data_IF_490309913426
#
_entry.id   IF_490309913426
#
_cell.length_a   1.000
_cell.length_b   1.000
_cell.length_c   1.000
_cell.angle_alpha   90.00
_cell.angle_beta   90.00
_cell.angle_gamma   90.00
#
_symmetry.space_group_name_H-M   'P 1'
#
loop_
_entity.id
_entity.type
_entity.pdbx_description
1 polymer ?
#
# COMPACT_ATOMS: atom_id res chain seq x y z
N UNK A 1 14.45 -9.43 -0.11
CA UNK A 1 14.72 -9.41 -1.41
C UNK A 1 14.60 -10.69 -2.10
N UNK A 2 15.38 -11.51 -2.34
CA UNK A 2 15.80 -12.73 -3.37
C UNK A 2 14.67 -13.85 -2.99
N UNK A 3 13.60 -13.91 -1.56
CA UNK A 3 12.72 -14.34 -1.39
C UNK A 3 11.22 -13.92 -2.81
N UNK A 4 10.82 -12.28 -2.40
CA UNK A 4 10.20 -12.15 -2.94
C UNK A 4 10.18 -11.67 -4.57
N UNK A 5 11.57 -11.85 -5.24
CA UNK A 5 11.87 -11.83 -6.74
C UNK A 5 11.96 -12.94 -7.00
N UNK A 6 12.00 -14.24 -6.26
CA UNK A 6 11.86 -15.75 -6.81
C UNK A 6 9.94 -16.30 -6.72
N UNK A 7 9.38 -15.39 -6.19
CA UNK A 7 8.06 -15.35 -5.83
C UNK A 7 7.27 -14.86 -6.60
N UNK A 8 7.97 -13.83 -7.21
CA UNK A 8 7.34 -12.73 -8.15
C UNK A 8 8.43 -12.27 -9.37
N UNK A 9 8.66 -13.30 -10.44
CA UNK A 9 9.54 -13.04 -11.03
C UNK A 9 9.77 -11.88 -11.79
N UNK A 10 8.22 -11.43 -12.42
CA UNK A 10 8.21 -10.61 -13.22
C UNK A 10 8.90 -9.20 -12.58
N UNK A 11 9.30 -8.97 -11.34
CA UNK A 11 9.89 -7.82 -10.71
C UNK A 11 11.01 -7.48 -11.27
N UNK A 12 12.02 -8.67 -11.66
CA UNK A 12 12.99 -8.79 -11.37
C UNK A 12 13.23 -7.95 -13.47
N UNK A 13 12.46 -8.24 -13.98
CA UNK A 13 12.50 -7.93 -15.39
C UNK A 13 12.47 -6.27 -15.42
N UNK A 14 12.64 -5.94 -14.78
CA UNK A 14 12.64 -4.26 -14.80
C UNK A 14 13.38 -3.25 -13.89
N UNK A 15 13.85 -4.60 -13.02
CA UNK A 15 15.42 -3.52 -11.56
C UNK A 15 16.12 -4.17 -12.01
N UNK A 16 16.65 -5.18 -12.58
CA UNK A 16 17.88 -5.75 -12.97
C UNK A 16 18.80 -5.11 -13.45
N UNK A 17 19.17 -3.77 -13.91
CA UNK A 17 20.47 -2.74 -13.87
C UNK A 17 20.44 -1.98 -12.56
N UNK A 18 19.07 -1.92 -11.31
CA UNK A 18 18.76 -0.27 -10.52
C UNK A 18 19.23 -0.96 -9.52
N UNK A 19 20.56 -0.66 -8.78
CA UNK A 19 20.81 -1.28 -7.81
C UNK A 19 20.23 0.18 -6.57
N UNK A 20 19.58 1.18 -6.76
CA UNK A 20 19.04 2.46 -6.10
C UNK A 20 17.64 2.09 -5.80
N UNK A 21 16.41 0.95 -6.51
CA UNK A 21 15.53 0.88 -6.09
C UNK A 21 15.25 -0.48 -5.11
N UNK A 22 16.43 -1.39 -5.65
CA UNK A 22 16.87 -2.93 -5.22
C UNK A 22 17.53 -2.00 -3.44
N UNK A 23 17.57 -1.82 -3.17
CA UNK A 23 18.45 -1.11 -2.22
C UNK A 23 17.25 -0.25 -1.16
N UNK A 24 17.04 0.32 -1.72
CA UNK A 24 15.89 0.91 -1.44
C UNK A 24 15.16 0.19 -0.67
N UNK A 25 14.38 -0.56 -1.33
CA UNK A 25 13.41 -1.90 -1.24
C UNK A 25 14.07 -2.91 0.02
N UNK A 26 15.61 -3.33 -0.34
CA UNK A 26 15.84 -3.70 0.98
C UNK A 26 15.92 -2.91 2.23
N UNK A 27 16.41 -2.25 2.19
CA UNK A 27 16.22 -0.72 3.60
C UNK A 27 14.87 -0.64 4.01
N UNK A 28 14.05 -0.68 3.07
CA UNK A 28 12.71 -0.34 4.24
C UNK A 28 12.20 -2.03 4.63
N UNK A 29 12.39 -3.18 3.82
CA UNK A 29 12.19 -4.71 4.44
C UNK A 29 12.94 -4.60 5.74
N UNK A 30 14.11 -4.05 6.13
CA UNK A 30 14.79 -4.13 7.07
C UNK A 30 14.61 -3.23 8.05
N UNK A 31 13.19 -2.22 8.03
CA UNK A 31 12.78 -1.78 8.93
C UNK A 31 12.67 -0.10 8.81
N UNK A 32 13.27 0.59 7.96
CA UNK A 32 13.92 1.88 7.68
C UNK A 32 12.51 3.00 7.60
N UNK A 33 11.39 2.24 6.80
CA UNK A 33 9.92 2.85 7.04
C UNK A 33 9.55 2.85 8.30
N UNK A 34 9.56 1.86 8.61
CA UNK A 34 8.56 0.98 10.13
C UNK A 34 8.86 1.51 11.03
N UNK A 35 10.32 1.54 11.44
CA UNK A 35 11.40 1.13 12.71
C UNK A 35 11.17 -0.43 12.99
N UNK A 36 10.52 -1.27 12.42
CA UNK A 36 10.30 -2.79 12.27
C UNK A 36 11.03 -3.62 11.23
N UNK A 37 11.03 -4.61 11.20
CA UNK A 37 11.97 -5.58 10.31
C UNK A 37 10.18 -5.78 9.27
N UNK A 38 10.24 -5.56 8.07
CA UNK A 38 9.01 -6.22 7.15
C UNK A 38 9.49 -7.17 6.41
N UNK A 39 8.08 -8.47 6.62
CA UNK A 39 8.50 -10.19 6.00
C UNK A 39 8.15 -9.72 4.28
N UNK A 40 8.66 -11.00 3.54
CA UNK A 40 8.02 -10.93 2.57
C UNK A 40 7.05 -12.19 3.04
N UNK A 41 5.79 -12.34 2.62
CA UNK A 41 4.81 -12.97 2.56
C UNK A 41 4.40 -13.38 1.13
N UNK A 42 4.62 -14.74 0.64
CA UNK A 42 3.83 -15.23 -0.75
C UNK A 42 2.60 -14.91 -1.11
N UNK A 43 1.83 -15.23 -0.06
CA UNK A 43 0.34 -15.48 0.10
C UNK A 43 -0.58 -13.82 -0.57
N UNK A 44 -1.47 -14.22 -1.83
CA UNK A 44 -2.29 -13.38 -2.04
C UNK A 44 -2.91 -12.29 -0.75
N UNK A 45 -3.09 -11.27 -1.09
CA UNK A 45 -4.14 -9.88 -0.46
C UNK A 45 -5.27 -11.19 0.01
N UNK A 46 -5.25 -10.73 1.10
CA UNK A 46 -6.99 -11.27 1.49
C UNK A 46 -7.93 -10.15 0.96
N UNK A 47 -7.76 -8.87 1.04
CA UNK A 47 -8.71 -8.12 -0.01
C UNK A 47 -9.45 -8.56 -1.21
N UNK A 48 -10.51 -8.54 -1.40
CA UNK A 48 -10.60 -8.58 -3.17
C UNK A 48 -10.37 -7.74 -3.84
N UNK A 49 -9.73 -6.81 -3.79
CA UNK A 49 -9.98 -5.81 -4.61
C UNK A 49 -8.31 -5.02 -4.76
N UNK A 50 -7.51 -4.85 -3.38
CA UNK A 50 -6.57 -4.69 -3.74
C UNK A 50 -5.11 -5.20 -4.29
N UNK A 51 -4.34 -4.84 -5.01
CA UNK A 51 -3.22 -5.74 -5.62
C UNK A 51 -1.58 -6.03 -4.54
N UNK A 52 -2.27 -5.04 -3.15
CA UNK A 52 -0.96 -5.56 -2.06
C UNK A 52 -1.36 -5.02 -0.88
N UNK A 53 -1.09 -5.81 0.09
CA UNK A 53 -1.99 -5.43 1.41
C UNK A 53 -0.91 -5.77 2.78
N UNK A 54 -0.73 -4.88 3.54
CA UNK A 54 0.20 -5.32 4.77
C UNK A 54 -0.87 -5.58 6.06
N UNK A 55 0.11 -6.77 6.16
CA UNK A 55 -0.39 -7.80 7.56
C UNK A 55 -0.16 -6.84 8.72
N UNK A 56 -0.83 -6.42 9.00
CA UNK A 56 -0.29 -5.14 10.31
C UNK A 56 -0.72 -6.39 11.94
N UNK A 57 -0.83 -7.66 11.93
CA UNK A 57 -1.27 -8.32 12.92
C UNK A 57 -0.89 -7.65 14.46
N UNK A 58 -1.81 -7.84 15.71
CA UNK A 58 -1.70 -7.31 16.69
C UNK A 58 -1.13 -7.80 18.04
N UNK A 59 -0.63 -8.79 17.89
CA UNK A 59 0.40 -10.04 18.24
C UNK A 59 1.83 -9.75 17.62
N UNK A 60 3.23 -9.16 18.68
CA UNK A 60 4.70 -8.90 18.09
C UNK A 60 5.14 -9.65 17.11
N UNK A 61 4.53 -10.44 16.55
CA UNK A 61 4.41 -11.09 15.28
C UNK A 61 4.88 -10.28 13.88
N UNK A 62 5.92 -10.37 13.25
CA UNK A 62 6.30 -10.19 12.35
C UNK A 62 5.14 -9.67 11.06
N UNK A 63 5.29 -7.99 10.71
CA UNK A 63 4.34 -7.45 9.70
C UNK A 63 5.06 -8.15 8.58
N UNK A 64 4.35 -8.30 7.31
CA UNK A 64 4.47 -9.01 6.22
C UNK A 64 3.68 -7.67 5.56
N UNK A 65 4.15 -7.87 4.12
CA UNK A 65 3.30 -7.40 2.53
C UNK A 65 3.51 -8.58 1.65
N UNK A 66 2.11 -8.68 1.24
CA UNK A 66 1.80 -9.35 0.32
C UNK A 66 1.02 -8.34 -1.13
N UNK A 67 1.70 -9.11 -2.11
CA UNK A 67 1.45 -8.61 -3.14
C UNK A 67 0.79 -9.57 -4.03
N UNK A 68 -0.70 -9.45 -4.78
CA UNK A 68 -0.80 -10.49 -6.04
C UNK A 68 -0.11 -10.69 -6.90
N UNK A 69 -0.22 -11.90 -7.61
CA UNK A 69 0.33 -12.12 -8.72
C UNK A 69 -0.62 -11.89 -9.93
N UNK A 70 -1.67 -12.11 -9.78
CA UNK A 70 -2.69 -11.93 -11.43
C UNK A 70 -3.81 -10.57 -10.66
N UNK A 71 -3.81 -10.13 -12.15
CA UNK A 71 -5.06 -8.87 -12.09
C UNK A 71 -6.74 -10.05 -11.34
N UNK A 72 -7.26 -9.59 -10.48
CA UNK A 72 -8.37 -10.00 -9.49
C UNK A 72 -10.22 -10.08 -10.13
N UNK A 73 -9.72 -8.73 -11.18
CA UNK A 73 -11.22 -8.41 -11.29
C UNK A 73 -10.61 -7.24 -13.32
N UNK A 74 -11.79 -6.51 -13.55
CA UNK A 74 -11.69 -5.98 -14.65
C UNK A 74 -11.39 -6.78 -15.92
N UNK A 75 -10.61 -6.11 -17.27
CA UNK A 75 -11.10 -6.70 -18.11
C UNK A 75 -9.40 -7.25 -18.59
N UNK A 76 -8.91 -7.61 -17.51
CA UNK A 76 -7.42 -7.97 -17.47
C UNK A 76 -7.35 -9.36 -16.72
N UNK A 77 -9.02 -9.60 -15.99
CA UNK A 77 -8.73 -10.76 -14.85
C UNK A 77 -8.30 -12.02 -14.99
N UNK A 78 -7.02 -12.71 -14.59
CA UNK A 78 -6.60 -13.65 -14.69
C UNK A 78 -4.96 -12.90 -15.21
N UNK A 79 -4.85 -12.45 -16.23
CA UNK A 79 -3.55 -12.02 -16.42
C UNK A 79 -2.35 -11.57 -15.35
N UNK A 80 -1.29 -11.91 -15.50
CA UNK A 80 -0.08 -11.70 -14.62
C UNK A 80 0.17 -9.96 -14.38
N UNK A 81 0.28 -9.59 -13.36
CA UNK A 81 0.84 -7.72 -13.29
C UNK A 81 2.04 -7.77 -13.94
N UNK A 82 2.13 -6.89 -14.22
CA UNK A 82 3.24 -6.53 -14.66
C UNK A 82 4.47 -6.07 -14.23
N UNK A 83 5.51 -5.87 -14.60
CA UNK A 83 6.70 -5.82 -13.62
C UNK A 83 6.89 -4.13 -12.79
N UNK A 84 6.40 -3.27 -13.55
CA UNK A 84 5.74 -2.04 -12.82
C UNK A 84 4.45 -1.91 -12.30
N UNK A 85 3.53 -2.62 -12.14
CA UNK A 85 2.17 -3.03 -11.51
C UNK A 85 3.08 -3.35 -9.62
N UNK A 86 3.95 -4.33 -10.18
CA UNK A 86 4.24 -5.25 -8.78
C UNK A 86 5.13 -4.16 -7.98
N UNK A 87 6.24 -3.48 -8.33
CA UNK A 87 6.78 -2.07 -7.95
C UNK A 87 6.05 -1.15 -7.50
N UNK A 88 5.10 -0.30 -8.44
CA UNK A 88 4.08 0.21 -7.51
C UNK A 88 3.47 -0.27 -6.30
N UNK A 89 2.63 -1.05 -6.33
CA UNK A 89 2.50 -1.19 -5.20
C UNK A 89 3.16 -1.81 -4.18
N UNK A 90 4.34 -2.31 -4.17
CA UNK A 90 5.10 -2.81 -3.31
C UNK A 90 5.70 -1.51 -2.43
N UNK A 91 6.28 -0.15 -3.29
CA UNK A 91 6.59 0.65 -2.93
C UNK A 91 5.43 1.92 -2.42
N UNK A 92 4.24 1.64 -2.79
CA UNK A 92 2.81 2.12 -1.85
C UNK A 92 2.60 1.64 -0.59
N UNK A 93 3.03 0.48 -0.13
CA UNK A 93 3.07 -0.36 0.67
C UNK A 93 4.00 -0.01 1.92
N UNK A 94 5.48 0.04 1.21
CA UNK A 94 6.53 0.59 2.25
C UNK A 94 6.06 2.04 2.82
N UNK A 95 5.31 2.74 1.77
CA UNK A 95 5.29 4.06 2.21
C UNK A 95 3.84 4.23 3.17
N UNK A 96 3.07 3.34 2.97
CA UNK A 96 1.70 2.91 4.06
C UNK A 96 1.69 2.36 5.27
N UNK A 97 3.10 1.39 5.25
CA UNK A 97 3.79 1.04 6.21
C UNK A 97 4.60 2.43 7.32
N UNK A 98 4.94 3.37 6.71
CA UNK A 98 6.03 4.63 7.44
C UNK A 98 4.75 5.29 8.26
N UNK A 99 3.11 4.86 8.22
CA UNK A 99 2.42 5.26 8.71
C UNK A 99 1.79 4.57 10.35
N UNK A 100 2.53 3.42 10.14
CA UNK A 100 2.22 2.10 11.30
C UNK A 100 1.82 2.74 12.76
N UNK A 101 3.12 3.53 13.20
CA UNK A 101 2.54 4.27 14.43
C UNK A 101 1.10 4.87 14.88
N UNK A 102 0.79 5.63 13.26
CA UNK A 102 -0.30 6.61 13.51
C UNK A 102 -1.29 5.30 13.40
N UNK A 103 -1.45 4.85 13.14
CA UNK A 103 -2.58 3.32 13.08
C UNK A 103 -2.59 3.03 14.19
N UNK A 104 -1.89 2.20 15.24
CA UNK A 104 -1.97 2.27 16.29
C UNK A 104 -2.74 3.27 16.92
N UNK A 105 -2.10 4.13 17.28
CA UNK A 105 -2.61 5.64 17.87
C UNK A 105 -3.89 5.71 17.74
N UNK A 106 -4.74 5.85 16.33
CA UNK A 106 -5.82 6.10 16.22
C UNK A 106 -6.65 4.73 16.63
N UNK A 107 -6.64 3.50 16.33
CA UNK A 107 -7.08 2.27 16.93
C UNK A 107 -7.34 2.33 18.36
N UNK A 108 -6.09 2.82 19.07
CA UNK A 108 -6.04 2.94 20.46
C UNK A 108 -7.36 3.96 21.13
N UNK A 109 -7.37 5.27 20.45
CA UNK A 109 -8.17 6.12 20.50
C UNK A 109 -9.80 5.47 19.86
N UNK A 110 -9.98 5.04 19.00
CA UNK A 110 -11.27 4.12 18.70
C UNK A 110 -11.62 3.43 19.74
N UNK A 111 -10.87 2.64 20.09
CA UNK A 111 -10.84 1.44 21.24
C UNK A 111 -11.45 2.05 22.47
N UNK A 112 -10.85 2.88 23.02
CA UNK A 112 -11.42 4.03 24.07
C UNK A 112 -12.46 4.79 23.83
N UNK A 113 -12.89 5.07 22.79
CA UNK A 113 -14.15 5.89 22.42
C UNK A 113 -13.90 7.67 22.42
N UNK A 114 -12.26 8.00 22.16
CA UNK A 114 -11.75 8.95 21.84
C UNK A 114 -12.48 9.71 20.75
N UNK A 115 -12.49 9.17 20.18
CA UNK A 115 -12.98 8.86 18.37
C UNK A 115 -13.91 8.22 17.67
N UNK A 116 -14.78 9.21 16.96
CA UNK A 116 -16.01 8.30 16.58
C UNK A 116 -15.28 7.31 15.27
N UNK A 117 -16.40 6.76 14.81
CA UNK A 117 -16.36 5.87 13.65
C UNK A 117 -16.18 6.66 12.55
N UNK A 118 -16.58 7.74 12.56
CA UNK A 118 -16.51 8.81 11.47
C UNK A 118 -15.48 9.51 11.43
N UNK A 119 -14.76 9.90 12.25
CA UNK A 119 -13.46 10.55 12.77
C UNK A 119 -11.95 9.19 11.89
N UNK A 120 -11.89 8.17 13.04
CA UNK A 120 -11.30 6.91 12.25
C UNK A 120 -11.01 6.65 11.36
N UNK A 121 -12.50 6.88 10.46
CA UNK A 121 -12.32 6.74 8.84
C UNK A 121 -11.62 8.15 8.34
N UNK A 122 -12.28 8.92 8.73
CA UNK A 122 -11.44 10.27 8.19
C UNK A 122 -9.94 10.42 8.10
N UNK A 123 -9.09 9.71 9.68
CA UNK A 123 -8.10 9.93 9.76
C UNK A 123 -7.11 8.55 8.63
N UNK A 124 -8.20 7.34 8.88
CA UNK A 124 -7.35 6.19 7.66
C UNK A 124 -7.07 6.86 6.55
N UNK A 125 -8.13 7.13 5.87
CA UNK A 125 -8.07 7.77 4.43
C UNK A 125 -7.27 8.93 4.88
N UNK A 126 -7.12 10.02 4.92
CA UNK A 126 -5.56 10.99 4.81
C UNK A 126 -4.34 10.28 5.49
N UNK A 127 -4.48 9.19 5.96
CA UNK A 127 -2.73 8.78 5.87
C UNK A 127 -2.60 7.66 4.63
N UNK A 128 -3.58 7.06 4.02
CA UNK A 128 -3.51 6.87 3.04
C UNK A 128 -2.77 7.78 2.18
N UNK A 129 -3.78 8.78 2.27
CA UNK A 129 -3.68 10.30 0.60
C UNK A 129 -1.99 10.31 0.98
N UNK A 130 -1.69 10.67 2.46
CA UNK A 130 0.24 11.06 2.45
C UNK A 130 0.75 9.37 1.77
N UNK A 131 0.26 8.45 1.51
CA UNK A 131 1.01 7.28 1.33
C UNK A 131 1.20 7.56 -0.36
N UNK A 132 -0.30 7.43 -0.74
CA UNK A 132 -0.37 8.22 -2.35
C UNK A 132 0.62 9.25 -2.65
N UNK A 133 0.59 10.21 -2.12
CA UNK A 133 1.59 11.47 -2.60
C UNK A 133 3.13 10.95 -2.73
N UNK A 134 3.49 10.14 -1.36
CA UNK A 134 4.87 9.62 -1.09
C UNK A 134 5.11 9.13 -2.33
N UNK A 135 4.17 7.89 -3.08
CA UNK A 135 4.43 7.06 -3.91
C UNK A 135 4.72 7.71 -5.28
N UNK A 136 3.93 8.80 -5.37
CA UNK A 136 3.70 10.07 -6.61
C UNK A 136 5.56 10.47 -6.59
N UNK A 137 5.85 10.87 -5.44
CA UNK A 137 6.98 11.90 -5.23
C UNK A 137 8.15 10.62 -5.74
N UNK A 138 8.05 9.45 -4.95
CA UNK A 138 8.92 8.16 -5.92
C UNK A 138 8.93 8.10 -7.06
N UNK A 139 8.01 7.97 -7.82
CA UNK A 139 7.41 7.84 -9.12
C UNK A 139 8.40 8.91 -10.01
N UNK A 140 8.01 10.21 -9.53
CA UNK A 140 8.63 11.20 -10.40
C UNK A 140 10.14 11.19 -10.35
N UNK A 141 10.25 10.97 -8.84
CA UNK A 141 12.05 11.35 -8.72
C UNK A 141 12.76 10.20 -8.84
N UNK A 142 12.30 9.11 -8.98
CA UNK A 142 13.39 7.75 -8.65
C UNK A 142 12.72 6.95 -10.13
N UNK A 143 11.54 6.53 -10.10
CA UNK A 143 11.18 5.52 -11.03
C UNK A 143 11.07 6.41 -12.70
N UNK A 144 10.27 6.99 -12.70
CA UNK A 144 10.27 7.35 -14.12
C UNK A 144 12.06 8.01 -14.58
N UNK A 145 12.46 8.52 -13.83
CA UNK A 145 13.96 8.90 -14.58
C UNK A 145 14.67 7.74 -14.40
N UNK A 146 14.82 6.61 -14.11
CA UNK A 146 15.28 5.10 -14.32
C UNK A 146 14.36 4.92 -15.43
N UNK A 147 13.02 4.61 -15.23
CA UNK A 147 12.46 3.43 -16.81
C UNK A 147 13.16 4.59 -17.80
N UNK A 148 12.58 5.77 -18.08
CA UNK A 148 13.54 6.43 -19.08
C UNK A 148 15.14 6.13 -19.48
N UNK A 149 16.07 6.22 -18.47
CA UNK A 149 17.34 5.59 -18.88
C UNK A 149 17.20 3.99 -19.47
N UNK A 150 16.63 3.41 -18.94
CA UNK A 150 16.68 1.67 -19.61
C UNK A 150 15.22 2.01 -20.71
N UNK A 151 14.44 2.77 -21.61
CA UNK A 151 13.96 2.58 -22.70
C UNK A 151 12.53 2.23 -22.08
N UNK A 152 12.26 1.75 -20.91
CA UNK A 152 10.81 1.48 -20.63
C UNK A 152 9.83 2.62 -20.89
N UNK A 153 8.65 2.29 -21.47
CA UNK A 153 7.20 3.01 -21.00
C UNK A 153 7.34 2.86 -19.91
N UNK A 154 6.60 3.61 -18.91
CA UNK A 154 6.38 3.84 -17.52
C UNK A 154 5.00 4.03 -17.43
N UNK A 155 3.68 3.59 -17.04
CA UNK A 155 2.49 4.03 -17.04
C UNK A 155 2.06 4.81 -15.43
N UNK A 156 2.03 6.26 -15.56
CA UNK A 156 1.85 7.12 -14.68
C UNK A 156 0.63 6.65 -13.32
N UNK A 157 -0.50 6.07 -13.91
CA UNK A 157 -1.66 5.63 -13.62
C UNK A 157 -1.58 4.60 -12.60
N UNK A 158 -0.15 3.90 -12.73
CA UNK A 158 0.22 2.83 -11.64
C UNK A 158 0.76 3.60 -10.12
N UNK A 159 1.13 4.67 -10.13
CA UNK A 159 1.53 5.37 -9.51
C UNK A 159 0.75 6.71 -8.64
N UNK A 160 -0.76 6.10 -8.85
CA UNK A 160 -1.98 7.42 -8.53
C UNK A 160 -1.55 8.80 -9.27
N UNK A 161 -0.82 9.02 -10.72
CA UNK A 161 -0.80 10.32 -11.23
C UNK A 161 -1.93 10.25 -11.77
N UNK A 162 -2.32 11.85 -12.14
CA UNK A 162 -3.51 12.30 -12.38
C UNK A 162 -4.75 12.29 -11.49
N UNK A 163 -4.72 12.24 -10.48
CA UNK A 163 -5.71 12.50 -9.35
C UNK A 163 -4.97 13.51 -8.65
N UNK A 164 -5.78 14.62 -7.68
CA UNK A 164 -5.76 15.87 -7.07
C UNK A 164 -4.77 15.11 -5.98
N UNK A 165 -3.65 16.62 -6.06
CA UNK A 165 -2.96 16.61 -4.82
C UNK A 165 -3.83 17.24 -3.35
N UNK A 166 -4.89 17.64 -3.31
CA UNK A 166 -5.59 18.00 -2.41
C UNK A 166 -6.75 16.83 -2.19
N UNK A 167 -6.43 16.56 -0.80
CA UNK A 167 -6.99 15.38 -0.11
C UNK A 167 -8.56 15.80 -0.43
N UNK A 168 -9.38 17.03 -0.02
CA UNK A 168 -11.01 16.72 -0.44
C UNK A 168 -11.55 16.64 -1.73
N UNK A 169 -10.54 17.56 -2.92
CA UNK A 169 -10.43 16.71 -4.05
C UNK A 169 -10.23 15.51 -4.43
N UNK A 170 -9.34 14.43 -4.18
CA UNK A 170 -9.19 13.34 -3.98
C UNK A 170 -10.27 12.20 -3.30
N UNK A 171 -10.88 12.77 -2.29
CA UNK A 171 -11.68 11.96 -1.01
C UNK A 171 -13.04 12.12 -1.97
N UNK A 172 -13.26 13.36 -2.79
CA UNK A 172 -14.83 13.43 -3.31
C UNK A 172 -14.93 12.58 -4.62
N UNK A 173 -13.54 12.47 -5.12
CA UNK A 173 -13.51 11.64 -6.55
C UNK A 173 -14.32 9.82 -5.98
N UNK A 174 -14.46 9.59 -4.89
CA UNK A 174 -14.55 8.22 -4.51
C UNK A 174 -16.52 8.55 -3.99
N UNK A 175 -17.11 7.82 -4.92
CA UNK A 175 -18.75 7.99 -4.90
C UNK A 175 -19.44 6.33 -4.78
N UNK A 176 -18.69 5.76 -5.23
CA UNK A 176 -19.10 3.97 -4.93
C UNK A 176 -18.95 4.23 -3.32
N UNK A 177 -20.33 3.91 -2.90
CA UNK A 177 -20.35 3.33 -1.73
C UNK A 177 -20.11 2.27 -1.05
N UNK A 178 -20.27 0.63 -2.09
CA UNK A 178 -19.74 -0.11 -1.55
C UNK A 178 -17.92 -0.27 -1.95
N UNK A 179 -17.16 0.94 -2.47
CA UNK A 179 -15.82 0.68 -2.76
C UNK A 179 -15.27 1.87 -1.40
N UNK A 180 -13.97 2.15 -1.54
CA UNK A 180 -13.63 2.92 -0.75
C UNK A 180 -14.30 4.54 -0.73
N UNK A 181 -14.20 5.10 0.10
CA UNK A 181 -13.50 4.95 1.79
C UNK A 181 -13.93 4.09 2.33
N UNK A 182 -15.75 3.83 2.34
CA UNK A 182 -16.76 2.92 3.15
C UNK A 182 -16.03 1.63 3.74
N UNK A 183 -15.38 1.03 3.14
CA UNK A 183 -14.38 -0.34 3.33
C UNK A 183 -13.77 0.24 4.88
N UNK A 184 -13.82 1.28 4.65
CA UNK A 184 -13.14 1.25 6.17
C UNK A 184 -13.97 1.36 7.22
N UNK A 185 -15.20 2.14 6.78
CA UNK A 185 -16.15 1.95 8.16
C UNK A 185 -16.98 0.04 8.32
N UNK A 186 -16.82 -0.49 7.05
CA UNK A 186 -16.79 -2.02 7.26
C UNK A 186 -15.74 -2.41 8.24
N UNK A 187 -14.32 -2.09 8.07
CA UNK A 187 -13.49 -2.50 8.91
C UNK A 187 -13.16 -1.68 10.67
N UNK A 188 -13.70 -0.89 10.63
CA UNK A 188 -14.14 -0.66 12.25
C UNK A 188 -15.17 -1.31 12.67
N UNK A 189 -16.15 -1.66 12.31
CA UNK A 189 -17.37 -2.75 12.85
C UNK A 189 -17.15 -3.98 13.00
N UNK A 190 -15.87 -4.70 11.93
CA UNK A 190 -15.35 -5.76 12.14
C UNK A 190 -14.01 -5.65 13.51
N UNK A 191 -13.44 -4.65 13.26
CA UNK A 191 -12.53 -5.04 14.40
C UNK A 191 -12.37 -3.94 15.31
N UNK A 192 -13.32 -2.63 16.19
CA UNK A 192 -13.05 -1.54 16.41
C UNK A 192 -14.09 -1.95 17.64
N UNK A 193 -15.58 -1.75 16.64
CA UNK A 193 -16.37 -1.45 17.31
C UNK A 193 -16.76 -2.63 18.09
N UNK A 194 -16.38 -3.80 18.32
CA UNK A 194 -16.81 -5.46 19.19
C UNK A 194 -15.86 -5.00 20.23
N UNK A 195 -14.89 -4.26 20.22
CA UNK A 195 -13.74 -4.30 21.15
C UNK A 195 -13.89 -2.68 22.01
N UNK A 196 -15.06 -1.77 21.76
CA UNK A 196 -14.74 -0.67 22.42
C UNK A 196 -15.07 -0.67 23.93
N UNK A 197 -13.97 -0.09 24.93
CA UNK A 197 -14.28 0.00 25.81
C UNK A 197 -15.33 0.81 26.48
N UNK A 198 -16.45 0.29 27.39
CA UNK A 198 -17.51 1.26 27.54
C UNK A 198 -17.39 1.74 29.53
#
# INVERSE_FOLDING_TARGET
>A
METLLRDRPQMRGCISSNKDIYNWSVRNFAGEAAAQRIYWDKADPNCSSCLAEINFSSSDSNKSIRIRQFFNSGVKKGATLSCENLWSALVFEFHNMSNYKLFIGDDEEALSGVISKREWIDRSTKREFKSVLKSREFYRKTWLPYARSQGYSSNPSYWHMGKSDDYNEWISSFTDPSGYPFTYGKQFDEDIAPYVRK
#
